data_IF_842250686632
#
_entry.id   IF_842250686632
#
_cell.length_a   1.000
_cell.length_b   1.000
_cell.length_c   1.000
_cell.angle_alpha   90.00
_cell.angle_beta   90.00
_cell.angle_gamma   90.00
#
_symmetry.space_group_name_H-M   'P 1'
#
loop_
_entity.id
_entity.type
_entity.pdbx_description
1 polymer ?
#
# COMPACT_ATOMS: atom_id res chain seq x y z
N UNK A 1 -14.32 -18.31 -44.60
CA UNK A 1 -13.28 -16.77 -43.88
C UNK A 1 -12.58 -17.49 -43.64
N UNK A 2 -11.45 -17.38 -44.07
CA UNK A 2 -9.74 -17.80 -44.45
C UNK A 2 -9.01 -18.07 -42.90
N UNK A 3 -8.29 -19.42 -42.38
CA UNK A 3 -7.49 -19.84 -41.46
C UNK A 3 -6.96 -18.51 -40.54
N UNK A 4 -6.17 -17.56 -41.65
CA UNK A 4 -5.29 -16.58 -41.16
C UNK A 4 -5.89 -15.59 -40.36
N UNK A 5 -7.12 -15.17 -40.89
CA UNK A 5 -7.84 -14.20 -40.16
C UNK A 5 -8.57 -15.10 -38.97
N UNK A 6 -9.05 -16.03 -38.96
CA UNK A 6 -9.64 -16.67 -38.02
C UNK A 6 -8.66 -16.63 -36.62
N UNK A 7 -7.23 -17.07 -37.18
CA UNK A 7 -5.66 -16.84 -35.94
C UNK A 7 -5.91 -15.60 -35.18
N UNK A 8 -5.89 -14.49 -36.33
CA UNK A 8 -5.11 -13.37 -36.26
C UNK A 8 -6.41 -12.36 -34.95
N UNK A 9 -7.40 -13.01 -35.73
CA UNK A 9 -8.92 -12.32 -34.68
C UNK A 9 -9.00 -13.16 -32.97
N UNK A 10 -8.72 -14.76 -33.18
CA UNK A 10 -8.79 -15.05 -31.81
C UNK A 10 -7.32 -14.71 -31.07
N UNK A 11 -6.21 -14.59 -31.83
CA UNK A 11 -5.24 -13.79 -30.85
C UNK A 11 -5.18 -12.31 -30.41
N UNK A 12 -6.34 -11.34 -31.24
CA UNK A 12 -6.13 -10.46 -30.73
C UNK A 12 -7.48 -10.56 -29.37
N UNK A 13 -8.25 -11.32 -29.32
CA UNK A 13 -9.35 -11.35 -28.52
C UNK A 13 -8.61 -11.86 -27.51
N UNK A 14 -7.73 -13.09 -27.25
CA UNK A 14 -7.16 -13.16 -26.07
C UNK A 14 -6.10 -11.98 -25.58
N UNK A 15 -5.19 -11.56 -26.30
CA UNK A 15 -4.26 -10.03 -26.28
C UNK A 15 -5.70 -9.00 -24.85
N UNK A 16 -6.87 -8.91 -25.66
CA UNK A 16 -8.52 -8.31 -25.18
C UNK A 16 -7.59 -8.99 -23.66
N UNK A 17 -8.70 -10.33 -23.63
CA UNK A 17 -9.22 -10.49 -22.15
C UNK A 17 -7.96 -10.56 -21.13
N UNK A 18 -6.60 -10.82 -21.86
CA UNK A 18 -5.16 -10.49 -20.95
C UNK A 18 -5.31 -9.09 -20.39
N UNK A 19 -5.52 -7.91 -21.37
CA UNK A 19 -5.40 -6.76 -20.85
C UNK A 19 -6.23 -6.33 -19.94
N UNK A 20 -7.48 -6.84 -20.02
CA UNK A 20 -8.83 -6.68 -19.07
C UNK A 20 -8.35 -7.41 -17.86
N UNK A 21 -7.81 -8.34 -17.89
CA UNK A 21 -7.60 -9.05 -16.41
C UNK A 21 -6.25 -8.19 -15.81
N UNK A 22 -5.54 -7.76 -16.28
CA UNK A 22 -4.57 -6.93 -16.23
C UNK A 22 -4.56 -5.79 -15.37
N UNK A 23 -6.02 -4.90 -15.72
CA UNK A 23 -6.27 -3.86 -15.17
C UNK A 23 -7.09 -4.44 -14.34
N UNK A 24 -7.93 -5.04 -14.08
CA UNK A 24 -8.66 -5.51 -12.95
C UNK A 24 -7.98 -5.74 -11.88
N UNK A 25 -6.79 -6.70 -12.45
CA UNK A 25 -5.89 -6.93 -11.41
C UNK A 25 -4.91 -5.78 -10.56
N UNK A 26 -4.97 -4.97 -11.74
CA UNK A 26 -4.05 -3.91 -11.28
C UNK A 26 -5.00 -2.70 -10.31
N UNK A 27 -6.25 -2.69 -10.74
CA UNK A 27 -7.53 -1.61 -9.60
C UNK A 27 -7.57 -2.64 -8.70
N UNK A 28 -7.55 -3.83 -8.57
CA UNK A 28 -7.67 -4.35 -7.11
C UNK A 28 -6.78 -4.32 -5.93
N UNK A 29 -5.43 -4.20 -6.73
CA UNK A 29 -3.87 -3.78 -5.92
C UNK A 29 -4.30 -2.82 -5.29
N UNK A 30 -4.88 -1.64 -6.30
CA UNK A 30 -4.67 0.05 -6.22
C UNK A 30 -5.84 -0.07 -4.67
N UNK A 31 -6.77 -0.66 -5.16
CA UNK A 31 -8.20 -0.38 -3.96
C UNK A 31 -7.70 -0.64 -2.76
N UNK A 32 -7.40 -2.18 -2.74
CA UNK A 32 -6.51 -2.74 -1.04
C UNK A 32 -5.43 -2.32 -0.11
N UNK A 33 -4.61 -1.60 -1.22
CA UNK A 33 -3.43 -0.86 -0.90
C UNK A 33 -3.76 0.94 -0.42
N UNK A 34 -4.60 1.29 -0.90
CA UNK A 34 -5.78 2.19 -0.06
C UNK A 34 -6.32 2.24 0.97
N UNK A 35 -6.78 0.79 1.31
CA UNK A 35 -7.68 0.92 2.49
C UNK A 35 -6.82 0.26 3.21
N UNK A 36 -5.69 -0.35 3.07
CA UNK A 36 -4.51 -0.90 4.31
C UNK A 36 -4.16 0.66 4.25
N UNK A 37 -2.85 1.52 3.82
CA UNK A 37 -2.97 3.04 4.05
C UNK A 37 -3.81 3.72 4.86
N UNK A 38 -5.18 4.08 4.64
CA UNK A 38 -6.29 4.34 5.31
C UNK A 38 -6.45 3.72 7.07
N UNK A 39 -6.54 2.46 6.67
CA UNK A 39 -6.17 1.58 8.30
C UNK A 39 -5.19 2.37 9.04
N UNK A 40 -3.81 2.48 8.54
CA UNK A 40 -2.67 3.27 9.09
C UNK A 40 -2.93 4.58 9.15
N UNK A 41 -3.39 5.34 8.55
CA UNK A 41 -3.81 6.88 8.80
C UNK A 41 -5.04 6.95 9.84
N UNK A 42 -5.99 6.14 10.02
CA UNK A 42 -7.22 5.95 11.25
C UNK A 42 -6.45 5.23 12.33
N UNK A 43 -5.21 4.15 12.67
CA UNK A 43 -4.40 3.83 13.72
C UNK A 43 -3.58 5.00 14.13
N UNK A 44 -2.58 5.80 13.56
CA UNK A 44 -2.05 6.91 13.95
C UNK A 44 -3.01 8.19 14.60
N UNK A 45 -4.00 8.45 14.38
CA UNK A 45 -4.92 9.47 14.72
C UNK A 45 -5.53 9.21 15.71
N UNK A 46 -5.94 7.84 15.90
CA UNK A 46 -6.53 7.37 17.63
C UNK A 46 -5.31 7.08 18.19
N UNK A 47 -4.02 7.04 18.06
CA UNK A 47 -2.99 7.14 18.95
C UNK A 47 -2.51 8.75 19.49
N UNK A 48 -2.63 9.50 18.10
CA UNK A 48 -2.62 11.26 18.43
C UNK A 48 -3.52 11.51 19.57
N UNK A 49 -4.88 11.23 19.39
CA UNK A 49 -6.22 11.51 20.31
C UNK A 49 -5.66 10.97 21.60
N UNK A 50 -5.49 9.21 21.84
CA UNK A 50 -5.11 8.91 23.36
C UNK A 50 -3.64 9.66 23.57
N UNK A 51 -2.77 10.21 22.80
CA UNK A 51 -1.74 10.85 23.39
C UNK A 51 -2.22 12.21 24.40
N UNK A 52 -3.22 12.89 23.56
CA UNK A 52 -3.81 14.46 23.51
C UNK A 52 -4.51 14.26 25.24
N UNK A 53 -5.38 13.06 25.07
CA UNK A 53 -6.62 13.36 26.33
C UNK A 53 -5.22 12.56 27.76
N UNK A 54 -4.55 11.74 27.27
CA UNK A 54 -3.78 11.54 28.62
C UNK A 54 -3.25 12.49 28.85
N UNK A 55 -2.31 13.49 28.12
CA UNK A 55 -1.43 15.16 28.24
C UNK A 55 -2.69 15.98 29.22
N UNK A 56 -4.15 15.86 28.78
CA UNK A 56 -4.80 16.33 29.55
C UNK A 56 -4.81 16.40 30.92
N UNK A 57 -5.17 14.90 31.00
CA UNK A 57 -4.84 13.97 32.13
C UNK A 57 -3.77 14.58 33.02
N UNK A 58 -2.88 14.18 32.69
CA UNK A 58 -1.28 14.22 33.97
C UNK A 58 -1.15 15.77 33.89
N UNK A 59 -1.98 16.57 33.23
CA UNK A 59 -1.81 18.20 33.38
C UNK A 59 -2.72 18.82 34.62
N UNK A 60 -3.79 18.16 34.41
CA UNK A 60 -5.38 18.27 35.22
C UNK A 60 -4.75 17.28 36.92
N UNK A 61 -3.91 16.20 37.25
CA UNK A 61 -3.81 15.34 38.50
C UNK A 61 -2.22 15.75 38.76
N UNK A 62 -1.24 15.49 37.55
CA UNK A 62 0.08 16.14 38.95
C UNK A 62 -0.01 17.59 39.35
N UNK A 63 0.64 17.48 40.30
CA UNK A 63 0.83 18.35 41.16
C UNK A 63 2.51 19.17 41.41
N UNK A 64 3.84 18.16 41.01
CA UNK A 64 5.04 18.09 40.78
C UNK A 64 5.05 18.30 39.41
N UNK A 65 5.73 19.43 38.98
CA UNK A 65 6.33 19.68 37.59
C UNK A 65 7.36 18.60 37.42
N UNK A 66 8.37 18.20 38.39
CA UNK A 66 8.95 16.96 37.50
C UNK A 66 8.59 15.94 37.49
N UNK A 67 7.45 15.29 38.26
CA UNK A 67 6.75 14.61 37.81
C UNK A 67 5.79 14.27 36.10
N UNK A 68 5.15 15.83 35.98
CA UNK A 68 5.10 15.98 35.24
C UNK A 68 5.41 16.18 33.93
N UNK A 69 6.73 16.38 33.57
CA UNK A 69 7.61 16.28 32.65
C UNK A 69 8.24 14.91 32.32
N UNK A 70 8.19 13.92 33.23
CA UNK A 70 8.95 12.47 33.11
C UNK A 70 7.88 12.01 32.33
N UNK A 71 6.35 12.57 32.87
CA UNK A 71 5.26 11.32 32.17
C UNK A 71 4.85 12.15 30.40
N UNK A 72 4.68 13.34 30.39
CA UNK A 72 5.06 13.81 29.23
C UNK A 72 5.95 13.27 28.19
N UNK A 73 6.92 12.84 28.93
CA UNK A 73 8.20 12.06 27.85
C UNK A 73 7.79 10.85 27.88
N UNK A 74 7.42 10.36 28.81
CA UNK A 74 6.98 8.61 28.61
C UNK A 74 5.73 8.90 27.08
N UNK A 75 4.82 9.94 26.79
CA UNK A 75 3.78 10.20 26.35
C UNK A 75 3.88 10.17 24.66
N UNK A 76 5.46 11.21 24.82
CA UNK A 76 5.89 11.72 23.23
C UNK A 76 6.67 10.91 22.94
N UNK A 77 7.56 9.42 23.91
CA UNK A 77 8.20 8.82 23.15
C UNK A 77 7.42 7.26 22.70
N UNK A 78 6.01 6.73 23.38
CA UNK A 78 5.28 6.25 22.60
C UNK A 78 4.67 6.75 21.73
N UNK A 79 4.12 7.76 21.39
CA UNK A 79 3.50 8.27 20.28
C UNK A 79 4.53 8.66 18.66
N UNK A 80 6.01 9.00 19.62
CA UNK A 80 7.26 8.70 18.62
C UNK A 80 7.61 7.50 17.67
N UNK A 81 7.23 6.28 18.81
CA UNK A 81 7.59 4.87 18.55
C UNK A 81 6.09 4.75 17.43
N UNK A 82 5.07 4.98 17.71
CA UNK A 82 4.01 4.39 17.01
C UNK A 82 3.95 5.27 15.68
N UNK A 83 3.87 6.09 15.48
CA UNK A 83 4.74 6.99 14.22
C UNK A 83 5.47 6.33 13.50
N UNK A 84 6.63 5.52 13.94
CA UNK A 84 7.60 5.13 13.36
C UNK A 84 7.42 3.63 12.94
N UNK A 85 6.36 3.11 13.64
CA UNK A 85 5.86 1.99 13.57
C UNK A 85 4.82 1.82 12.17
N UNK A 86 4.07 2.72 12.20
CA UNK A 86 3.18 3.14 11.40
C UNK A 86 3.48 3.65 9.60
N UNK A 87 4.86 4.52 9.62
CA UNK A 87 5.68 4.92 8.74
C UNK A 87 6.48 3.45 8.13
N UNK A 88 6.61 2.82 8.89
CA UNK A 88 7.39 1.03 8.46
C UNK A 88 5.93 0.26 8.14
N UNK A 89 5.14 0.02 8.28
CA UNK A 89 4.26 -0.60 7.80
C UNK A 89 3.43 -0.26 5.93
N UNK A 90 3.18 1.31 6.37
CA UNK A 90 2.91 2.17 5.18
C UNK A 90 4.16 2.01 4.17
N UNK A 91 5.34 1.42 4.22
CA UNK A 91 6.50 1.23 3.09
C UNK A 91 6.13 -0.05 3.36
N UNK A 92 5.93 -1.11 3.82
CA UNK A 92 6.10 -2.13 3.64
C UNK A 92 4.23 -2.99 2.72
N UNK A 93 3.59 -1.86 2.71
CA UNK A 93 2.21 -2.13 2.11
C UNK A 93 2.45 -1.75 0.65
N UNK A 94 3.29 -0.52 0.60
CA UNK A 94 3.96 0.26 -1.02
C UNK A 94 5.08 -0.87 -1.49
N UNK A 95 5.64 -1.52 -0.81
CA UNK A 95 6.67 -2.52 -1.31
C UNK A 95 6.19 -4.01 -1.80
N UNK A 96 4.71 -4.60 -0.79
CA UNK A 96 3.74 -5.52 -1.54
C UNK A 96 3.24 -5.00 -2.68
N UNK A 97 2.76 -4.02 -2.87
CA UNK A 97 1.56 -3.68 -3.62
C UNK A 97 2.61 -3.32 -5.61
N UNK A 98 4.13 -3.03 -4.54
CA UNK A 98 5.29 -2.83 -5.81
C UNK A 98 5.46 -4.39 -7.08
N UNK A 99 5.59 -5.33 -5.53
CA UNK A 99 5.89 -6.71 -6.21
C UNK A 99 4.87 -7.15 -6.52
N UNK A 100 3.28 -6.98 -6.19
CA UNK A 100 2.34 -7.14 -7.10
C UNK A 100 1.96 -6.82 -8.39
N UNK A 101 2.39 -5.75 -8.24
CA UNK A 101 2.26 -4.58 -9.97
C UNK A 101 3.21 -5.81 -10.77
N UNK A 102 4.46 -5.86 -10.20
CA UNK A 102 5.57 -6.28 -11.08
C UNK A 102 5.44 -7.94 -11.37
N UNK A 103 4.50 -8.85 -10.40
CA UNK A 103 4.17 -9.88 -11.12
C UNK A 103 2.79 -10.10 -12.05
N UNK A 104 2.36 -8.97 -12.42
CA UNK A 104 0.77 -8.93 -13.08
C UNK A 104 1.65 -8.83 -14.28
N UNK A 105 2.59 -7.63 -14.29
CA UNK A 105 3.92 -7.75 -15.60
C UNK A 105 3.87 -8.68 -16.05
N UNK A 106 4.74 -9.25 -15.66
CA UNK A 106 5.65 -10.87 -15.88
C UNK A 106 4.49 -11.56 -16.47
N UNK A 107 3.44 -11.99 -15.54
CA UNK A 107 2.44 -12.88 -16.36
C UNK A 107 2.28 -12.03 -17.34
N UNK A 108 1.58 -10.85 -17.30
CA UNK A 108 1.18 -9.94 -19.10
C UNK A 108 1.69 -10.57 -19.77
N UNK A 109 3.57 -9.89 -19.91
CA UNK A 109 4.47 -10.59 -21.12
C UNK A 109 4.42 -11.81 -20.74
N UNK A 110 4.67 -13.02 -20.27
CA UNK A 110 4.41 -14.58 -20.23
C UNK A 110 3.08 -14.92 -20.99
N UNK A 111 2.10 -14.50 -20.64
CA UNK A 111 1.08 -14.99 -21.64
C UNK A 111 0.84 -14.50 -23.10
N UNK A 112 1.63 -13.22 -22.81
CA UNK A 112 1.43 -12.63 -24.58
C UNK A 112 1.99 -13.49 -25.63
N UNK A 113 3.10 -14.86 -24.88
CA UNK A 113 3.82 -15.05 -26.35
C UNK A 113 4.40 -14.33 -27.52
N UNK A 114 4.68 -12.85 -27.04
CA UNK A 114 5.34 -12.09 -28.06
C UNK A 114 6.66 -12.01 -27.45
N UNK A 115 7.67 -12.67 -29.00
CA UNK A 115 8.87 -13.18 -28.98
C UNK A 115 9.35 -11.67 -28.26
N UNK A 116 10.27 -11.49 -27.67
CA UNK A 116 11.15 -10.27 -27.25
C UNK A 116 11.86 -10.01 -28.69
N UNK A 117 11.31 -8.73 -29.20
CA UNK A 117 12.17 -8.32 -30.34
C UNK A 117 13.12 -7.35 -29.72
N UNK A 118 14.25 -7.63 -29.59
CA UNK A 118 15.40 -7.00 -29.33
C UNK A 118 15.57 -5.67 -30.26
N UNK A 119 15.14 -4.87 -29.68
CA UNK A 119 15.74 -3.31 -30.77
C UNK A 119 17.13 -3.26 -30.29
N UNK A 120 17.56 -3.33 -31.15
CA UNK A 120 19.17 -2.58 -31.25
C UNK A 120 18.91 -1.07 -30.50
N UNK A 121 20.35 -1.31 -30.00
CA UNK A 121 20.58 0.50 -28.96
C UNK A 121 20.89 1.32 -30.16
#
# INVERSE_FOLDING_TARGET
MDKAVSNVFENVTEAHKKAVDALMGFNKIAVRTQGLLAGQQLAALEKVFDAGTRNLQLVSETRDPRELVARQTEVAVELGETLVAVAREALDIQAQARDEVATLVEDGFKAANIPVVNIPV
#
